data_IF_463481759999
#
_entry.id   IF_463481759999
#
_cell.length_a   1.000
_cell.length_b   1.000
_cell.length_c   1.000
_cell.angle_alpha   90.00
_cell.angle_beta   90.00
_cell.angle_gamma   90.00
#
_symmetry.space_group_name_H-M   'P 1'
#
loop_
_entity.id
_entity.type
_entity.pdbx_description
1 polymer ?
#
# COMPACT_ATOMS: atom_id res chain seq x y z
N UNK A 1 -15.79 38.45 18.84
CA UNK A 1 -15.85 39.37 17.64
C UNK A 1 -16.99 38.75 17.10
N UNK A 2 -18.07 39.56 16.21
CA UNK A 2 -19.36 39.65 15.64
C UNK A 2 -19.31 38.96 14.18
N UNK A 3 -19.66 38.31 13.31
CA UNK A 3 -20.17 37.61 12.38
C UNK A 3 -20.56 38.63 11.58
N UNK A 4 -20.06 38.81 10.41
CA UNK A 4 -20.43 39.86 9.14
C UNK A 4 -21.74 39.28 8.82
N UNK A 5 -22.42 40.36 7.86
CA UNK A 5 -23.63 39.96 7.54
C UNK A 5 -23.86 38.70 6.44
N UNK A 6 -22.75 38.38 6.04
CA UNK A 6 -23.14 36.94 5.15
C UNK A 6 -22.71 36.09 6.05
N UNK A 7 -22.68 36.28 7.37
CA UNK A 7 -22.34 35.09 8.28
C UNK A 7 -20.78 34.28 8.78
N UNK A 8 -19.80 34.85 8.14
CA UNK A 8 -18.57 35.06 7.98
C UNK A 8 -17.88 35.63 9.52
N UNK A 9 -17.35 35.15 10.00
CA UNK A 9 -16.04 35.74 11.38
C UNK A 9 -14.73 35.20 10.68
N UNK A 10 -13.42 36.08 10.76
CA UNK A 10 -12.02 35.55 10.74
C UNK A 10 -11.74 35.80 12.07
N UNK A 11 -10.63 35.19 12.16
CA UNK A 11 -9.91 35.40 13.88
C UNK A 11 -8.25 34.94 13.22
N UNK A 12 -7.39 35.83 14.01
CA UNK A 12 -6.06 34.79 13.96
C UNK A 12 -6.10 34.01 15.26
N UNK A 13 -5.45 33.19 14.83
CA UNK A 13 -4.68 31.89 15.30
C UNK A 13 -3.36 31.68 15.91
N UNK A 14 -2.76 33.24 15.65
CA UNK A 14 -1.40 33.06 16.21
C UNK A 14 -0.91 32.58 17.27
N UNK A 15 -0.20 31.47 17.54
CA UNK A 15 0.15 30.94 18.91
C UNK A 15 -1.03 30.56 19.63
N UNK A 16 -1.93 29.67 19.01
CA UNK A 16 -2.65 28.94 19.39
C UNK A 16 -3.04 27.35 19.82
N UNK A 17 -2.62 26.65 20.50
CA UNK A 17 -2.42 25.00 20.19
C UNK A 17 -3.39 24.40 20.55
N UNK A 18 -4.57 25.05 21.07
CA UNK A 18 -6.16 24.52 21.52
C UNK A 18 -7.02 25.95 21.36
N UNK A 19 -7.90 25.49 20.57
CA UNK A 19 -8.89 26.88 20.23
C UNK A 19 -10.62 26.11 20.55
N UNK A 20 -11.20 26.89 21.20
CA UNK A 20 -12.84 26.92 21.42
C UNK A 20 -13.61 27.91 20.69
N UNK A 21 -14.64 26.99 19.64
CA UNK A 21 -15.49 28.21 19.21
C UNK A 21 -16.28 28.11 19.75
N UNK A 22 -16.68 29.33 20.26
CA UNK A 22 -18.44 29.60 21.04
C UNK A 22 -19.25 30.30 19.89
N UNK A 23 -20.26 29.63 19.74
CA UNK A 23 -21.27 31.26 18.93
C UNK A 23 -22.49 31.27 19.69
N UNK A 24 -23.14 32.21 20.29
CA UNK A 24 -23.41 32.80 21.30
C UNK A 24 -25.11 33.74 20.49
N UNK A 25 -26.39 32.98 20.15
CA UNK A 25 -27.61 33.95 19.39
C UNK A 25 -28.93 33.58 20.48
N UNK A 26 -29.07 34.95 20.74
CA UNK A 26 -30.19 34.33 21.92
C UNK A 26 -30.21 34.31 23.18
N UNK A 27 -28.95 34.47 23.76
CA UNK A 27 -28.07 34.10 25.11
C UNK A 27 -27.69 32.63 25.25
N UNK A 28 -28.13 31.20 24.05
CA UNK A 28 -27.90 30.39 23.57
C UNK A 28 -26.24 30.15 22.90
N UNK A 29 -25.43 29.64 23.70
CA UNK A 29 -24.13 29.40 23.28
C UNK A 29 -24.10 27.78 22.86
N UNK A 30 -23.40 27.58 21.33
CA UNK A 30 -23.07 26.47 20.71
C UNK A 30 -21.42 26.57 20.93
N UNK A 31 -21.02 25.50 21.49
CA UNK A 31 -19.61 25.10 21.42
C UNK A 31 -19.09 24.48 20.55
N UNK A 32 -18.42 24.62 19.71
CA UNK A 32 -17.56 23.96 18.71
C UNK A 32 -15.92 23.17 19.10
N UNK A 33 -15.01 22.19 19.56
CA UNK A 33 -14.07 21.99 19.89
C UNK A 33 -12.91 22.46 18.25
N UNK A 34 -12.62 23.26 18.48
CA UNK A 34 -11.81 23.54 17.37
C UNK A 34 -10.53 22.19 17.31
N UNK A 35 -10.35 21.29 17.43
CA UNK A 35 -9.56 20.52 17.43
C UNK A 35 -8.24 20.48 16.90
N UNK A 36 -7.53 20.62 16.91
CA UNK A 36 -6.28 21.29 16.12
C UNK A 36 -6.17 21.90 15.26
N UNK A 37 -6.35 23.27 15.69
CA UNK A 37 -5.32 24.95 14.92
C UNK A 37 -4.76 24.34 14.66
N UNK A 38 -3.50 23.30 14.13
CA UNK A 38 -2.39 23.03 14.27
C UNK A 38 -1.97 24.49 13.27
N UNK A 39 -0.83 25.07 13.37
CA UNK A 39 -0.16 25.88 12.78
C UNK A 39 -0.56 25.25 11.22
N UNK A 40 -0.83 25.69 10.15
CA UNK A 40 -1.05 25.27 8.73
C UNK A 40 0.21 23.56 8.70
N UNK A 41 -0.01 23.12 8.97
CA UNK A 41 1.07 21.81 8.39
C UNK A 41 0.81 21.68 7.18
N UNK A 42 1.92 22.07 6.25
CA UNK A 42 2.11 21.36 5.08
C UNK A 42 1.17 20.03 4.76
N UNK A 43 0.46 20.35 4.03
CA UNK A 43 -0.40 19.24 3.76
C UNK A 43 0.22 18.08 3.22
N UNK A 44 0.54 16.56 3.90
CA UNK A 44 1.21 15.37 3.36
C UNK A 44 0.87 15.40 2.04
N UNK A 45 1.74 14.85 1.49
CA UNK A 45 1.68 14.49 0.05
C UNK A 45 0.11 13.86 -0.54
N UNK A 46 0.08 12.89 0.59
CA UNK A 46 -1.25 12.04 0.20
C UNK A 46 -2.35 12.70 0.27
N UNK A 47 -2.13 14.03 0.75
CA UNK A 47 -3.36 15.32 0.82
C UNK A 47 -3.69 15.98 0.15
N UNK A 48 -2.76 15.90 -0.56
CA UNK A 48 -2.25 16.97 -1.81
C UNK A 48 -2.26 15.89 -2.96
N UNK A 49 -2.04 15.22 -3.03
CA UNK A 49 -2.16 14.17 -4.46
C UNK A 49 -3.13 12.94 -4.33
N UNK A 50 -3.81 12.26 -5.11
CA UNK A 50 -4.21 10.80 -5.21
C UNK A 50 -3.02 10.70 -6.07
N UNK A 51 -2.99 9.19 -5.53
CA UNK A 51 -1.76 8.04 -5.86
C UNK A 51 -2.12 7.31 -6.08
N UNK A 52 -2.06 6.10 -7.09
CA UNK A 52 -1.63 4.96 -7.74
C UNK A 52 -0.17 3.91 -7.49
N UNK A 53 0.04 3.21 -7.21
CA UNK A 53 1.09 2.30 -7.02
C UNK A 53 0.60 0.78 -7.13
N UNK A 54 1.20 0.03 -8.49
CA UNK A 54 0.80 -0.96 -8.91
C UNK A 54 2.14 -1.92 -8.94
N UNK A 55 2.44 -3.11 -8.60
CA UNK A 55 3.85 -3.67 -8.55
C UNK A 55 3.08 -5.37 -10.03
N UNK A 56 4.05 -5.71 -10.49
CA UNK A 56 3.63 -6.71 -11.11
C UNK A 56 2.71 -7.98 -10.83
N UNK A 57 3.47 -8.37 -9.66
CA UNK A 57 2.96 -9.24 -8.68
C UNK A 57 3.60 -9.01 -7.37
N UNK A 58 2.83 -9.62 -6.53
CA UNK A 58 2.94 -9.00 -4.66
C UNK A 58 4.13 -9.98 -3.74
N UNK A 59 4.64 -11.24 -5.07
CA UNK A 59 5.41 -12.60 -4.11
C UNK A 59 6.83 -12.37 -5.57
N UNK A 60 7.94 -12.14 -4.83
CA UNK A 60 9.44 -12.41 -6.04
C UNK A 60 10.57 -13.11 -4.94
N UNK A 61 11.47 -13.67 -5.78
CA UNK A 61 12.35 -14.18 -5.33
C UNK A 61 13.64 -13.07 -5.27
N UNK A 62 14.62 -13.55 -4.01
CA UNK A 62 15.95 -12.85 -3.99
C UNK A 62 16.21 -11.85 -4.80
N UNK A 63 16.61 -12.13 -5.77
CA UNK A 63 17.04 -11.77 -7.40
C UNK A 63 16.41 -11.40 -8.48
N UNK A 64 15.07 -11.25 -8.03
CA UNK A 64 13.65 -10.63 -9.00
C UNK A 64 13.81 -9.44 -9.86
N UNK A 65 13.51 -9.07 -10.81
CA UNK A 65 12.46 -7.59 -11.17
C UNK A 65 11.68 -7.21 -10.58
N UNK A 66 11.15 -6.42 -10.12
CA UNK A 66 9.69 -5.77 -9.83
C UNK A 66 9.44 -4.66 -10.83
N UNK A 67 8.33 -4.15 -11.64
CA UNK A 67 7.96 -3.61 -12.63
C UNK A 67 6.79 -2.98 -11.67
N UNK A 68 7.32 -1.33 -11.76
CA UNK A 68 6.73 -1.08 -10.90
C UNK A 68 5.61 0.03 -12.10
N UNK A 69 4.47 0.96 -11.66
CA UNK A 69 3.78 1.72 -12.48
C UNK A 69 2.73 2.37 -11.62
N UNK A 70 2.40 3.43 -11.74
CA UNK A 70 1.52 4.10 -10.91
C UNK A 70 1.16 5.73 -11.49
N UNK A 71 0.25 6.27 -11.01
CA UNK A 71 -0.65 7.73 -11.21
C UNK A 71 -0.10 8.26 -9.99
N UNK A 72 0.38 9.43 -10.02
CA UNK A 72 0.01 11.17 -9.05
C UNK A 72 -0.63 11.89 -9.75
N UNK A 73 -1.79 12.46 -9.25
CA UNK A 73 -2.37 13.60 -9.47
C UNK A 73 -3.19 14.25 -8.46
N UNK A 74 -2.89 15.53 -8.83
CA UNK A 74 -3.45 16.76 -7.74
C UNK A 74 -4.92 16.88 -7.30
N UNK A 75 -5.09 16.12 -6.02
CA UNK A 75 -6.34 17.08 -5.46
C UNK A 75 -6.61 18.19 -5.61
N UNK A 76 -5.69 19.56 -5.88
CA UNK A 76 -5.86 20.73 -5.65
C UNK A 76 -5.59 21.28 -6.97
N UNK A 77 -6.56 22.17 -7.24
CA UNK A 77 -6.59 22.53 -9.03
C UNK A 77 -5.76 23.57 -8.40
N UNK A 78 -4.65 23.70 -9.17
CA UNK A 78 -3.24 24.34 -9.71
C UNK A 78 -2.23 24.27 -9.16
N UNK A 79 -1.97 23.24 -8.04
CA UNK A 79 -1.26 21.96 -7.75
C UNK A 79 -0.22 21.21 -8.98
N UNK A 80 1.07 21.76 -8.98
CA UNK A 80 1.70 21.15 -10.36
C UNK A 80 2.02 19.94 -10.37
N UNK A 81 2.15 19.18 -11.14
CA UNK A 81 2.33 17.42 -11.38
C UNK A 81 3.72 17.83 -10.77
N UNK A 82 4.65 17.06 -10.32
CA UNK A 82 5.94 16.45 -9.98
C UNK A 82 6.31 15.82 -11.38
N UNK A 83 7.54 16.74 -11.43
CA UNK A 83 8.47 16.04 -12.73
C UNK A 83 8.71 15.20 -12.89
N UNK A 84 9.42 14.46 -11.72
CA UNK A 84 9.70 13.19 -11.42
C UNK A 84 9.33 12.74 -9.41
N UNK A 85 9.61 11.48 -9.89
CA UNK A 85 9.17 10.78 -8.16
C UNK A 85 10.32 9.72 -8.17
N UNK A 86 10.65 9.35 -6.71
CA UNK A 86 11.60 8.29 -6.55
C UNK A 86 10.78 6.92 -5.81
N UNK A 87 11.35 5.89 -6.74
CA UNK A 87 10.56 4.64 -6.51
C UNK A 87 11.84 4.35 -5.34
N UNK A 88 11.61 4.03 -4.29
CA UNK A 88 12.22 3.28 -2.68
C UNK A 88 11.92 2.05 -2.77
N UNK A 89 12.60 1.05 -2.41
CA UNK A 89 12.72 -0.42 -1.46
C UNK A 89 13.03 0.03 -0.36
N UNK A 90 12.33 -0.96 0.63
CA UNK A 90 12.78 -0.64 1.85
C UNK A 90 12.31 -1.80 2.75
N UNK A 91 13.19 -1.91 3.77
CA UNK A 91 12.94 -2.45 5.19
C UNK A 91 12.43 -2.10 6.01
N UNK A 92 11.37 -2.10 7.02
CA UNK A 92 9.76 -1.49 7.47
C UNK A 92 10.93 -1.61 9.37
N UNK A 93 11.53 -2.98 9.27
CA UNK A 93 12.09 -3.02 10.60
C UNK A 93 13.56 -4.08 10.96
N UNK A 94 14.47 -2.35 10.79
CA UNK A 94 14.91 -1.00 11.04
C UNK A 94 14.64 -0.80 9.68
N UNK A 95 13.93 0.34 9.99
CA UNK A 95 13.56 1.41 8.82
C UNK A 95 14.99 1.59 7.67
N UNK A 96 15.19 1.32 6.51
CA UNK A 96 16.46 1.12 5.73
C UNK A 96 15.70 0.93 4.28
N UNK A 97 16.56 2.38 3.76
CA UNK A 97 16.10 2.60 1.92
C UNK A 97 17.40 1.30 1.44
N UNK A 98 16.88 0.44 1.02
CA UNK A 98 17.76 -0.67 0.29
C UNK A 98 17.84 -0.19 -1.07
N UNK A 99 16.86 0.38 -2.10
CA UNK A 99 17.54 1.12 -3.47
C UNK A 99 16.44 2.00 -3.50
N UNK A 100 16.96 2.95 -4.49
CA UNK A 100 16.25 3.94 -4.60
C UNK A 100 16.92 4.38 -6.60
N UNK A 101 15.34 4.67 -7.24
CA UNK A 101 15.29 4.84 -8.66
C UNK A 101 14.66 6.10 -9.01
N UNK A 102 15.16 7.02 -9.31
CA UNK A 102 14.69 8.37 -10.31
C UNK A 102 13.74 8.21 -10.98
N UNK A 103 12.47 8.30 -11.09
CA UNK A 103 11.50 7.81 -12.16
C UNK A 103 10.76 9.05 -12.90
N UNK A 104 10.43 9.68 -14.29
CA UNK A 104 10.13 10.94 -15.01
C UNK A 104 8.72 10.57 -14.58
N UNK A 105 7.67 11.89 -14.22
CA UNK A 105 6.44 11.81 -14.34
C UNK A 105 5.61 11.69 -15.67
N UNK A 106 5.04 11.59 -16.28
CA UNK A 106 4.40 11.83 -17.89
C UNK A 106 3.32 12.79 -17.28
N UNK A 107 2.62 13.76 -18.62
CA UNK A 107 2.00 14.94 -18.50
C UNK A 107 0.68 14.43 -17.82
N UNK A 108 0.18 13.06 -18.21
CA UNK A 108 -0.89 12.57 -17.54
C UNK A 108 -0.54 12.11 -15.95
N UNK A 109 0.55 12.73 -15.11
CA UNK A 109 0.53 12.10 -14.23
C UNK A 109 1.42 10.52 -13.74
N UNK A 110 1.34 9.75 -15.33
CA UNK A 110 1.45 8.65 -14.91
C UNK A 110 2.98 8.50 -14.64
N UNK A 111 3.73 6.97 -14.25
CA UNK A 111 4.93 6.83 -13.82
C UNK A 111 5.08 5.14 -13.97
N UNK A 112 6.26 4.98 -14.41
CA UNK A 112 6.84 3.64 -14.64
C UNK A 112 8.43 3.34 -14.38
N UNK A 113 8.81 2.25 -13.34
CA UNK A 113 10.27 1.94 -13.33
C UNK A 113 9.90 0.59 -12.96
N UNK A 114 11.64 -0.14 -12.74
CA UNK A 114 11.74 -1.43 -12.27
C UNK A 114 12.67 -1.42 -11.17
N UNK A 115 12.94 -2.00 -10.10
CA UNK A 115 13.41 -2.08 -9.12
C UNK A 115 14.54 -3.67 -8.56
N UNK A 116 15.67 -3.79 -9.04
CA UNK A 116 16.11 -5.20 -9.61
C UNK A 116 16.61 -5.26 -8.39
N UNK A 117 16.29 -6.44 -7.78
CA UNK A 117 16.54 -7.05 -6.41
C UNK A 117 18.43 -7.86 -6.35
N UNK A 118 18.88 -7.78 -5.37
CA UNK A 118 20.24 -7.71 -5.30
C UNK A 118 20.15 -8.97 -3.93
N UNK A 119 20.22 -10.01 -4.29
CA UNK A 119 20.18 -11.04 -3.17
C UNK A 119 19.27 -10.69 -1.74
N UNK A 120 18.13 -10.52 -2.12
CA UNK A 120 17.16 -9.91 -0.68
C UNK A 120 17.12 -10.98 0.15
N UNK A 121 16.91 -10.57 1.23
CA UNK A 121 16.20 -11.85 2.29
C UNK A 121 14.98 -12.20 2.18
N UNK A 122 14.79 -13.45 2.28
CA UNK A 122 12.81 -13.59 2.94
C UNK A 122 12.59 -13.17 3.76
N UNK A 123 11.89 -11.99 3.28
CA UNK A 123 11.00 -11.36 4.19
C UNK A 123 9.85 -10.60 3.40
N UNK A 124 9.68 -9.91 4.47
CA UNK A 124 8.64 -8.15 4.16
C UNK A 124 9.57 -6.92 3.65
N UNK A 125 9.16 -6.41 2.13
CA UNK A 125 9.62 -5.23 1.56
C UNK A 125 8.36 -3.98 1.98
N UNK A 126 8.75 -3.19 1.58
CA UNK A 126 7.48 -2.07 0.65
C UNK A 126 8.53 -0.99 -0.43
N UNK A 127 7.79 -0.67 -1.27
CA UNK A 127 7.87 -0.31 -2.23
C UNK A 127 7.33 1.28 -1.94
N UNK A 128 8.25 1.84 -1.51
CA UNK A 128 7.24 3.64 -1.47
C UNK A 128 7.43 4.66 -2.54
N UNK A 129 7.00 5.01 -3.15
CA UNK A 129 6.38 6.63 -4.18
C UNK A 129 7.11 7.93 -3.63
N UNK A 130 8.04 8.63 -3.21
CA UNK A 130 8.46 9.57 -2.29
C UNK A 130 9.19 10.65 -3.24
N UNK A 131 9.26 12.09 -2.93
CA UNK A 131 9.53 13.12 -3.04
C UNK A 131 11.02 13.47 -3.32
N UNK A 132 11.70 12.57 -2.81
CA UNK A 132 12.99 12.05 -2.50
C UNK A 132 13.49 12.68 -1.04
N UNK A 133 12.91 13.36 -0.39
CA UNK A 133 12.88 13.67 1.16
C UNK A 133 12.08 12.59 1.81
N UNK A 134 11.26 13.31 2.62
CA UNK A 134 11.13 12.84 3.92
C UNK A 134 9.27 12.44 3.67
N UNK A 135 8.82 13.05 2.44
CA UNK A 135 7.38 12.69 1.45
C UNK A 135 7.15 12.20 0.96
N UNK A 136 6.08 11.24 1.73
CA UNK A 136 5.56 9.87 0.75
C UNK A 136 4.26 10.03 0.13
N UNK A 137 4.06 9.91 -1.17
CA UNK A 137 3.00 9.84 -1.97
C UNK A 137 1.68 8.67 -1.64
N UNK A 138 2.30 7.44 -1.60
CA UNK A 138 1.93 5.96 -1.63
C UNK A 138 3.26 4.72 -0.83
N UNK A 139 2.11 4.18 -1.07
CA UNK A 139 3.54 2.21 -0.90
C UNK A 139 2.53 1.67 -1.02
N UNK A 140 3.31 0.31 -1.53
CA UNK A 140 2.99 -0.86 -1.63
C UNK A 140 3.50 -2.15 -0.69
N UNK A 141 3.85 -3.52 0.04
CA UNK A 141 4.39 -4.22 0.77
C UNK A 141 4.41 -5.46 0.07
N UNK A 142 5.96 -5.98 -0.17
CA UNK A 142 5.67 -6.99 -1.04
C UNK A 142 6.37 -8.10 -0.25
N UNK A 143 6.41 -9.31 -0.79
CA UNK A 143 6.78 -10.49 -0.09
C UNK A 143 8.12 -11.16 -0.84
N UNK A 144 9.27 -11.19 -0.20
CA UNK A 144 10.36 -11.87 -0.96
C UNK A 144 10.60 -13.11 -0.36
N UNK A 145 10.15 -14.38 -1.31
CA UNK A 145 10.66 -15.85 -0.63
C UNK A 145 11.65 -16.30 -1.62
N UNK A 146 12.31 -17.35 -1.09
CA UNK A 146 12.95 -18.04 -1.47
C UNK A 146 12.53 -19.56 -1.73
N UNK A 147 11.20 -19.36 -2.80
CA UNK A 147 10.15 -20.67 -3.12
C UNK A 147 10.99 -21.73 -4.55
N UNK A 148 10.76 -23.20 -4.56
CA UNK A 148 11.36 -23.39 -5.23
C UNK A 148 10.02 -23.91 -6.02
N UNK A 149 9.57 -23.51 -7.25
CA UNK A 149 8.08 -23.91 -8.17
C UNK A 149 8.44 -25.35 -8.01
N UNK A 150 6.76 -25.85 -7.37
CA UNK A 150 6.81 -27.50 -7.41
C UNK A 150 6.79 -27.72 -9.41
N UNK A 151 7.34 -28.91 -9.33
CA UNK A 151 7.54 -29.35 -10.38
C UNK A 151 6.43 -30.48 -10.45
N UNK A 152 5.68 -30.44 -9.90
CA UNK A 152 3.90 -31.67 -9.66
C UNK A 152 3.03 -30.83 -9.66
N UNK A 153 1.89 -31.00 -9.99
CA UNK A 153 0.83 -30.94 -9.68
C UNK A 153 -0.05 -31.93 -8.50
N UNK A 154 -1.04 -31.20 -7.44
CA UNK A 154 -1.69 -32.12 -6.93
C UNK A 154 -3.18 -32.07 -7.15
N UNK A 155 -3.87 -33.36 -7.57
CA UNK A 155 -5.28 -33.25 -7.35
C UNK A 155 -5.92 -34.21 -6.49
N UNK A 156 -7.09 -33.66 -5.66
CA UNK A 156 -7.33 -34.14 -4.28
C UNK A 156 -8.90 -34.39 -5.00
N UNK A 157 -9.55 -35.53 -4.96
CA UNK A 157 -10.87 -36.02 -5.36
C UNK A 157 -11.23 -36.72 -4.29
N UNK A 158 -12.73 -36.78 -3.79
CA UNK A 158 -13.65 -37.71 -2.92
C UNK A 158 -14.88 -38.44 -3.83
N UNK A 159 -14.82 -39.57 -3.70
CA UNK A 159 -15.76 -40.30 -4.42
C UNK A 159 -17.56 -39.58 -4.60
N UNK A 160 -17.98 -38.89 -3.55
CA UNK A 160 -18.63 -38.42 -3.45
C UNK A 160 -18.87 -37.07 -3.22
N UNK A 161 -19.64 -36.28 -3.94
CA UNK A 161 -19.78 -34.42 -3.32
C UNK A 161 -20.12 -34.65 -1.87
N UNK A 162 -21.10 -35.19 -1.07
CA UNK A 162 -21.38 -35.13 -0.17
C UNK A 162 -21.19 -36.02 1.05
N UNK A 163 -21.19 -36.10 1.96
CA UNK A 163 -21.13 -37.46 3.21
C UNK A 163 -21.73 -36.91 4.58
N UNK A 164 -22.18 -37.84 4.88
CA UNK A 164 -22.77 -37.12 6.60
C UNK A 164 -21.68 -37.51 7.62
N UNK A 165 -22.31 -36.63 8.56
CA UNK A 165 -21.50 -36.24 9.74
C UNK A 165 -20.93 -37.73 10.49
N UNK A 166 -19.80 -38.07 10.30
CA UNK A 166 -19.21 -39.18 11.31
C UNK A 166 -18.73 -40.29 10.24
N UNK A 167 -18.98 -39.78 8.99
CA UNK A 167 -18.73 -40.87 8.03
C UNK A 167 -17.63 -40.93 7.53
N UNK A 168 -16.87 -42.28 7.09
CA UNK A 168 -15.47 -42.09 6.58
C UNK A 168 -15.69 -41.46 4.88
N UNK A 169 -14.97 -40.50 4.97
CA UNK A 169 -14.25 -39.66 3.83
C UNK A 169 -13.43 -40.50 2.90
N UNK A 170 -13.62 -41.22 1.91
CA UNK A 170 -12.50 -41.93 0.85
C UNK A 170 -11.84 -40.95 0.05
N UNK A 171 -10.31 -40.36 0.34
CA UNK A 171 -10.15 -39.28 -0.54
C UNK A 171 -8.87 -39.27 -1.28
N UNK A 172 -8.68 -39.79 -2.78
CA UNK A 172 -8.08 -39.74 -3.70
C UNK A 172 -7.01 -38.37 -3.78
N UNK A 173 -5.50 -38.86 -3.42
CA UNK A 173 -4.64 -37.95 -3.93
C UNK A 173 -3.77 -38.27 -4.92
N UNK A 174 -3.71 -37.67 -6.43
CA UNK A 174 -3.16 -37.62 -7.36
C UNK A 174 -1.68 -36.72 -7.48
N UNK A 175 -0.81 -37.14 -7.52
CA UNK A 175 0.52 -36.64 -7.46
C UNK A 175 0.96 -36.77 -8.90
N UNK A 176 1.32 -35.60 -9.67
CA UNK A 176 2.11 -35.99 -10.92
C UNK A 176 2.76 -34.65 -11.67
N UNK A 177 3.58 -35.29 -12.61
CA UNK A 177 4.61 -33.98 -12.59
C UNK A 177 4.24 -33.18 -13.65
N UNK A 178 4.63 -32.07 -14.04
CA UNK A 178 4.43 -31.47 -15.13
C UNK A 178 4.08 -31.70 -16.74
N UNK A 179 4.92 -32.77 -16.79
CA UNK A 179 5.10 -33.83 -17.88
C UNK A 179 4.24 -35.26 -18.24
N UNK A 180 3.01 -35.09 -16.97
CA UNK A 180 2.43 -36.03 -16.92
C UNK A 180 2.44 -37.24 -16.37
N UNK A 181 3.98 -37.51 -15.65
CA UNK A 181 4.36 -38.77 -15.03
C UNK A 181 4.20 -38.37 -13.78
N UNK A 182 3.46 -40.09 -12.88
CA UNK A 182 3.47 -39.88 -12.11
C UNK A 182 4.64 -39.90 -10.77
N UNK A 183 4.31 -38.75 -9.91
CA UNK A 183 4.83 -38.97 -8.32
C UNK A 183 5.18 -40.12 -7.91
N UNK A 184 5.94 -40.85 -7.72
CA UNK A 184 6.09 -42.08 -7.15
C UNK A 184 7.26 -41.89 -5.73
N UNK A 185 6.61 -42.96 -4.75
CA UNK A 185 7.85 -42.48 -3.31
C UNK A 185 7.61 -41.37 -2.35
N UNK A 186 6.89 -40.41 -2.97
CA UNK A 186 6.09 -39.14 -2.26
C UNK A 186 5.79 -39.85 -0.83
N UNK A 187 5.61 -39.24 0.54
CA UNK A 187 5.34 -38.81 1.84
C UNK A 187 4.01 -37.89 1.56
N UNK A 188 3.01 -38.00 2.07
CA UNK A 188 1.79 -37.14 2.19
C UNK A 188 1.48 -37.34 3.49
N UNK A 189 1.45 -35.73 4.25
CA UNK A 189 1.40 -35.30 5.50
C UNK A 189 -0.44 -35.29 5.37
N UNK A 190 -0.98 -35.35 6.12
CA UNK A 190 -2.30 -34.62 6.31
C UNK A 190 -2.85 -34.19 7.79
N UNK A 191 -2.90 -32.60 7.98
CA UNK A 191 -3.16 -32.02 8.67
C UNK A 191 -4.47 -31.68 9.25
#
# INVERSE_FOLDING_TARGET
GATRADGTADFATRGIEQAYLTIEQDGQPVYFDLLELAPAQELRLQERFYTGLYCDRPLYQSSDTASVWGQVYPRVSGEPLPAFVWLTLRTDWPEQNLYRERVPVGADGTFSGSLRFSGLASDWYTIAVTDGGDGVYTSQSISVENYTKPSYTIEVSTERAHYFANEPVPVTVRATYLDGTPVSGGTMQIG
#
